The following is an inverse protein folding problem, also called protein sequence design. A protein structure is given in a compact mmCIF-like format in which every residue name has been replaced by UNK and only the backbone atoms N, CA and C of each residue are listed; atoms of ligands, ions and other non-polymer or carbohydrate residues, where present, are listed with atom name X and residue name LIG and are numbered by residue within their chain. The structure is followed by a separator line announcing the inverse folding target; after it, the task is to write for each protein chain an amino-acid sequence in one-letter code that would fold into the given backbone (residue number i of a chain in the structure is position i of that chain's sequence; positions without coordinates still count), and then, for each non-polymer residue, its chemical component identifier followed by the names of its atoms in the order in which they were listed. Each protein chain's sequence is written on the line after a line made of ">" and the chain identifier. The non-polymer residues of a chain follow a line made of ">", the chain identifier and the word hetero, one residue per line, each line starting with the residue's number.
data_IF_987008073699
#
_entry.id   IF_987008073699
#
_cell.length_a   1.000
_cell.length_b   1.000
_cell.length_c   1.000
_cell.angle_alpha   90.00
_cell.angle_beta   90.00
_cell.angle_gamma   90.00
#
_symmetry.space_group_name_H-M   'P 1'
#
loop_
_entity.id
_entity.type
_entity.pdbx_description
1 polymer ?
#
# COMPACT_ATOMS: atom_id res chain seq x y z
N UNK A 1 34.15 -10.57 -13.78
CA UNK A 1 33.66 -9.24 -13.89
C UNK A 1 33.10 -8.96 -12.18
N UNK A 2 33.80 -8.48 -11.29
CA UNK A 2 33.67 -8.18 -9.78
C UNK A 2 33.19 -7.29 -9.83
N UNK A 3 31.64 -7.11 -9.26
CA UNK A 3 30.38 -5.92 -9.16
C UNK A 3 31.00 -5.99 -7.33
N UNK A 4 31.20 -4.94 -6.97
CA UNK A 4 31.32 -4.34 -5.56
C UNK A 4 30.01 -3.70 -4.70
N UNK A 5 30.18 -4.48 -3.86
CA UNK A 5 29.28 -3.88 -3.08
C UNK A 5 29.31 -2.84 -3.19
N UNK A 6 27.96 -2.18 -3.76
CA UNK A 6 27.55 -0.98 -3.92
C UNK A 6 26.67 -0.50 -2.94
N UNK A 7 27.33 0.61 -2.19
CA UNK A 7 26.42 1.41 -0.97
C UNK A 7 25.10 1.91 -1.97
N UNK A 8 24.11 2.05 -0.91
CA UNK A 8 22.50 2.42 -1.53
C UNK A 8 22.44 3.69 -1.99
N UNK A 9 22.12 3.60 -3.04
CA UNK A 9 22.48 5.44 -3.80
C UNK A 9 21.28 6.37 -2.83
N UNK A 10 22.12 7.82 -2.22
CA UNK A 10 21.66 8.58 -1.29
C UNK A 10 20.33 9.10 -1.85
N UNK A 11 19.82 8.99 -2.33
CA UNK A 11 18.78 9.23 -3.06
C UNK A 11 17.74 8.76 -2.45
N UNK A 12 17.91 7.46 -2.49
CA UNK A 12 16.78 6.40 -2.06
C UNK A 12 16.91 6.59 -0.34
N UNK A 13 18.11 6.62 0.30
CA UNK A 13 18.50 6.66 1.84
C UNK A 13 17.46 7.95 2.17
N UNK A 14 17.69 8.99 1.46
CA UNK A 14 17.15 9.99 1.58
C UNK A 14 15.67 9.72 1.83
N UNK A 15 15.09 9.12 0.40
CA UNK A 15 13.30 9.13 0.12
C UNK A 15 13.23 8.44 1.50
N UNK A 16 13.52 7.05 1.76
CA UNK A 16 13.22 6.37 3.20
C UNK A 16 13.11 7.33 4.23
N UNK A 17 14.45 7.81 4.60
CA UNK A 17 14.36 8.28 5.82
C UNK A 17 13.56 9.64 6.09
N UNK A 18 12.90 10.61 5.27
CA UNK A 18 12.55 11.38 4.68
C UNK A 18 10.64 11.08 4.70
N UNK A 19 10.36 10.08 4.99
CA UNK A 19 9.09 9.08 5.22
C UNK A 19 8.78 8.11 4.48
N UNK A 20 9.18 7.74 3.18
CA UNK A 20 9.03 6.65 2.36
C UNK A 20 8.31 5.34 2.96
N UNK A 21 9.55 5.06 4.15
CA UNK A 21 9.31 3.85 4.78
C UNK A 21 8.15 4.14 5.97
N UNK A 22 7.66 5.17 6.08
CA UNK A 22 6.20 5.69 7.04
C UNK A 22 4.83 5.43 5.80
N UNK A 23 4.87 5.50 4.82
CA UNK A 23 4.08 5.21 3.53
C UNK A 23 3.89 3.78 3.31
N UNK A 24 5.26 2.89 3.10
CA UNK A 24 4.72 2.18 3.06
C UNK A 24 3.97 0.77 4.15
N UNK A 25 5.16 1.27 5.21
CA UNK A 25 4.41 0.54 6.43
C UNK A 25 3.33 0.69 6.63
N UNK A 26 2.88 2.42 6.86
CA UNK A 26 0.92 2.62 6.77
C UNK A 26 0.04 1.87 5.87
N UNK A 27 0.77 1.74 4.74
CA UNK A 27 -0.49 1.24 4.01
C UNK A 27 -0.56 -0.44 4.06
N UNK A 28 0.71 -1.19 4.35
CA UNK A 28 0.24 -2.07 5.45
C UNK A 28 -0.60 -2.81 5.99
N UNK A 29 -0.23 -1.46 7.26
CA UNK A 29 -0.98 -1.50 7.98
C UNK A 29 -2.72 -1.45 7.99
N UNK A 30 -2.53 -0.51 7.26
CA UNK A 30 -4.02 -0.04 6.86
C UNK A 30 -5.03 -1.21 6.05
N UNK A 31 -4.01 -1.51 5.28
CA UNK A 31 -4.57 -2.73 4.30
C UNK A 31 -5.15 -3.88 4.82
N UNK A 32 -4.11 -4.53 6.20
CA UNK A 32 -4.32 -5.39 7.25
C UNK A 32 -5.71 -5.60 8.09
N UNK A 33 -5.79 -3.98 8.43
CA UNK A 33 -6.82 -3.84 9.65
C UNK A 33 -8.08 -4.20 8.32
N UNK A 34 -8.30 -3.70 6.93
CA UNK A 34 -9.07 -3.79 5.90
C UNK A 34 -9.26 -5.22 5.99
N UNK A 35 -8.70 -5.95 5.97
CA UNK A 35 -8.54 -7.55 6.09
C UNK A 35 -9.20 -8.30 6.86
N UNK A 36 -8.64 -7.90 8.07
CA UNK A 36 -9.00 -8.24 9.69
C UNK A 36 -10.83 -7.89 9.79
N UNK A 37 -11.08 -6.61 9.36
CA UNK A 37 -12.45 -6.13 9.78
C UNK A 37 -13.28 -7.03 8.74
N UNK A 38 -13.29 -7.31 7.47
CA UNK A 38 -13.84 -8.63 6.80
C UNK A 38 -14.09 -9.60 7.69
N UNK A 39 -13.42 -10.21 8.09
CA UNK A 39 -13.22 -11.32 8.89
C UNK A 39 -14.49 -11.55 10.69
N UNK A 40 -14.40 -10.03 10.92
CA UNK A 40 -15.07 -9.73 12.17
C UNK A 40 -16.67 -9.55 11.23
N UNK A 41 -17.23 -9.90 10.58
CA UNK A 41 -18.81 -9.78 10.11
C UNK A 41 -18.50 -8.40 9.81
N UNK A 42 -17.67 -7.35 9.26
CA UNK A 42 -17.88 -6.29 8.20
C UNK A 42 -18.99 -5.23 9.05
N UNK A 43 -18.73 -4.97 10.20
CA UNK A 43 -19.31 -3.92 11.23
C UNK A 43 -18.95 -2.62 11.04
N UNK A 44 -19.01 -1.42 11.90
CA UNK A 44 -18.31 -0.04 11.80
C UNK A 44 -16.87 0.17 11.74
N UNK A 45 -16.10 -0.98 12.33
CA UNK A 45 -14.83 -1.66 12.11
C UNK A 45 -14.36 -1.35 10.98
N UNK A 46 -14.72 -1.92 9.63
CA UNK A 46 -14.49 -1.77 8.26
C UNK A 46 -14.57 -1.24 7.42
N UNK A 47 -15.76 0.09 8.00
CA UNK A 47 -15.85 1.24 7.03
C UNK A 47 -15.08 2.17 7.40
N UNK A 48 -14.43 2.19 8.93
CA UNK A 48 -12.95 3.30 9.43
C UNK A 48 -12.02 2.59 8.80
N UNK A 49 -11.81 1.27 8.74
CA UNK A 49 -10.36 0.63 8.02
C UNK A 49 -10.03 1.36 7.22
N UNK A 50 -11.33 1.31 5.95
CA UNK A 50 -11.39 1.83 4.37
C UNK A 50 -11.84 2.98 4.26
N UNK A 51 -11.58 3.66 4.90
CA UNK A 51 -11.42 4.95 5.37
C UNK A 51 -10.12 5.89 5.50
N UNK A 52 -9.82 5.04 6.48
CA UNK A 52 -8.02 5.50 6.79
C UNK A 52 -7.32 4.76 5.55
N UNK A 53 -7.62 3.85 5.40
CA UNK A 53 -6.67 3.27 3.71
C UNK A 53 -6.98 4.21 2.93
N UNK A 54 -8.39 4.32 2.74
CA UNK A 54 -8.32 5.74 1.07
C UNK A 54 -7.60 7.12 1.98
N UNK A 55 -7.53 7.75 2.82
CA UNK A 55 -6.80 8.71 3.15
C UNK A 55 -5.33 8.50 2.91
N UNK A 56 -4.61 7.41 3.09
CA UNK A 56 -3.18 6.99 3.27
C UNK A 56 -2.61 6.91 2.14
N UNK A 57 -3.25 6.09 1.29
CA UNK A 57 -3.22 6.04 -0.22
C UNK A 57 -3.22 7.31 -1.10
N UNK A 58 -4.16 8.30 -0.51
CA UNK A 58 -4.17 9.96 -1.26
C UNK A 58 -2.71 10.54 -0.88
N UNK A 59 -2.34 10.33 0.64
CA UNK A 59 -1.17 10.66 1.17
C UNK A 59 0.12 10.10 0.55
N UNK A 60 0.37 8.97 0.17
CA UNK A 60 1.21 8.33 -0.28
C UNK A 60 1.43 8.50 -2.06
N UNK A 61 0.31 8.79 -2.55
CA UNK A 61 0.12 9.25 -4.21
C UNK A 61 0.34 10.91 -4.12
N UNK A 62 0.37 11.22 -2.66
CA UNK A 62 1.35 12.76 -2.70
C UNK A 62 2.63 13.05 -2.90
N UNK A 63 3.04 12.19 -2.29
CA UNK A 63 4.28 11.73 -1.78
C UNK A 63 5.71 11.82 -2.79
N UNK A 64 6.79 12.27 -2.66
CA UNK A 64 7.84 12.08 -3.86
C UNK A 64 7.78 10.59 -3.95
N UNK A 65 8.02 10.73 -5.55
CA UNK A 65 8.34 9.28 -6.27
C UNK A 65 9.66 8.73 -5.53
N UNK A 66 9.58 7.24 -5.80
CA UNK A 66 11.13 6.60 -5.25
C UNK A 66 11.61 6.81 -6.35
N UNK A 67 13.05 6.84 -6.26
CA UNK A 67 13.99 7.12 -7.01
C UNK A 67 14.70 6.09 -7.45
N UNK A 68 14.01 5.33 -7.96
CA UNK A 68 14.36 3.86 -8.47
C UNK A 68 12.99 3.59 -9.51
N UNK A 69 13.05 3.95 -10.77
CA UNK A 69 11.75 3.70 -11.91
C UNK A 69 11.43 2.53 -11.92
N UNK A 70 11.84 1.29 -11.69
CA UNK A 70 10.98 0.21 -11.82
C UNK A 70 10.22 -0.21 -10.45
N UNK A 71 10.87 0.31 -9.34
CA UNK A 71 10.62 -0.08 -7.58
C UNK A 71 9.29 1.16 -7.86
N UNK A 72 9.45 2.22 -8.46
CA UNK A 72 8.06 3.22 -8.68
C UNK A 72 7.25 2.85 -9.52
N UNK A 73 7.46 2.48 -10.39
CA UNK A 73 6.03 1.41 -11.79
C UNK A 73 4.98 0.46 -10.57
N UNK A 74 5.78 -0.38 -9.83
CA UNK A 74 5.64 -1.14 -9.11
C UNK A 74 4.70 -0.67 -8.09
N UNK A 75 5.20 0.70 -7.24
CA UNK A 75 4.74 1.21 -6.50
C UNK A 75 3.84 2.05 -6.29
N UNK A 76 3.47 3.15 -7.59
CA UNK A 76 2.34 3.18 -8.73
C UNK A 76 1.42 2.42 -8.65
N UNK A 77 1.88 1.02 -9.24
CA UNK A 77 0.39 -0.16 -9.53
C UNK A 77 -0.35 -0.03 -8.36
N UNK A 78 0.57 -0.49 -7.12
CA UNK A 78 -0.13 -0.94 -5.84
C UNK A 78 -0.84 0.30 -5.01
N UNK A 79 -0.37 1.58 -5.15
CA UNK A 79 -1.26 2.91 -5.14
C UNK A 79 -2.40 2.83 -5.56
N UNK A 80 -2.78 2.21 -7.19
CA UNK A 80 -3.84 2.60 -7.93
C UNK A 80 -4.65 1.65 -7.76
N UNK A 81 -4.50 -0.09 -7.09
CA UNK A 81 -5.54 -1.19 -6.62
C UNK A 81 -5.57 -0.58 -5.23
N UNK A 82 -4.98 -0.10 -4.69
CA UNK A 82 -5.15 0.43 -3.45
C UNK A 82 -6.39 1.60 -2.98
N UNK A 83 -6.60 2.56 -4.03
CA UNK A 83 -7.07 3.37 -4.30
C UNK A 83 -8.62 3.16 -4.72
N UNK A 84 -8.69 2.07 -6.03
CA UNK A 84 -9.83 1.42 -6.16
C UNK A 84 -10.72 0.69 -5.41
N UNK A 85 -9.96 -0.43 -4.87
CA UNK A 85 -9.82 -1.39 -4.17
C UNK A 85 -10.80 -0.66 -2.48
N UNK A 86 -10.02 0.20 -2.03
CA UNK A 86 -10.82 1.23 -0.64
C UNK A 86 -12.09 2.53 -1.09
N UNK A 87 -12.17 2.59 -2.22
CA UNK A 87 -13.49 3.56 -2.99
C UNK A 87 -14.28 2.44 -3.12
N UNK A 88 -14.50 1.14 -3.59
CA UNK A 88 -15.24 0.27 -3.51
C UNK A 88 -15.53 -0.37 -2.41
N UNK A 89 -14.33 -0.51 -1.40
CA UNK A 89 -14.80 -0.73 0.52
C UNK A 89 -15.39 0.17 0.71
N UNK A 90 -15.59 1.57 0.60
CA UNK A 90 -16.25 2.04 1.03
C UNK A 90 -17.91 2.11 0.91
N UNK A 91 -17.83 2.41 -0.43
CA UNK A 91 -18.97 2.94 -1.42
C UNK A 91 -19.93 1.15 -0.83
N UNK A 92 -18.83 0.44 -0.67
CA UNK A 92 -19.49 -1.16 -0.37
C UNK A 92 -20.01 -1.21 1.15
N UNK A 93 -19.29 -0.63 2.04
CA UNK A 93 -19.65 -0.68 3.84
C UNK A 93 -20.84 0.41 3.49
N UNK A 94 -20.97 1.20 2.96
CA UNK A 94 -22.42 2.27 3.09
C UNK A 94 -23.45 1.37 2.60
N UNK A 95 -23.25 0.80 1.64
CA UNK A 95 -24.69 0.37 0.50
C UNK A 95 -24.82 -0.64 1.54
N UNK A 96 -23.94 -1.55 2.50
CA UNK A 96 -24.15 -3.08 3.11
C UNK A 96 -24.32 -4.08 1.95
N UNK A 97 -23.28 -3.83 1.20
CA UNK A 97 -23.46 -5.19 -0.18
C UNK A 97 -21.76 -5.60 -0.02
N UNK A 98 -22.46 -6.74 0.72
CA UNK A 98 -21.29 -8.02 0.97
C UNK A 98 -20.87 -7.97 -0.52
N UNK A 99 -21.03 -8.13 -1.37
CA UNK A 99 -20.46 -8.73 -2.68
C UNK A 99 -19.50 -7.55 -3.44
N UNK A 100 -19.84 -6.42 -2.98
CA UNK A 100 -18.88 -5.53 -3.37
C UNK A 100 -17.75 -5.02 -2.50
N UNK A 101 -17.76 -5.33 -1.02
CA UNK A 101 -16.81 -5.16 -0.10
C UNK A 101 -15.69 -6.61 -0.05
N UNK A 102 -16.84 -8.00 -0.97
CA UNK A 102 -15.20 -9.02 -0.90
C UNK A 102 -14.68 -9.03 -2.19
N UNK A 103 -15.19 -8.19 -2.84
CA UNK A 103 -14.19 -7.98 -4.56
C UNK A 103 -13.42 -6.75 -3.85
N UNK A 104 -13.24 -5.86 -3.20
CA UNK A 104 -12.70 -4.56 -2.81
C UNK A 104 -11.63 -5.30 -1.63
N UNK A 105 -12.06 -6.55 -1.03
CA UNK A 105 -10.95 -6.74 0.21
C UNK A 105 -9.79 -7.33 -0.52
N UNK A 106 -10.72 -8.72 -1.78
CA UNK A 106 -9.46 -9.37 -2.65
C UNK A 106 -8.87 -8.60 -2.91
N UNK A 107 -9.02 -7.07 -3.70
CA UNK A 107 -7.98 -6.35 -4.62
C UNK A 107 -7.36 -5.29 -3.31
N UNK A 108 -7.50 -5.07 -2.50
CA UNK A 108 -6.54 -4.63 -1.13
C UNK A 108 -5.31 -5.48 -1.00
N UNK A 109 -6.03 -6.95 -0.70
CA UNK A 109 -4.93 -8.37 -1.14
C UNK A 109 -3.85 -8.19 -1.70
N UNK A 110 -4.43 -8.52 -3.29
CA UNK A 110 -3.56 -8.17 -4.37
C UNK A 110 -2.49 -7.09 -4.47
N UNK A 111 -3.44 -6.09 -4.26
CA UNK A 111 -2.39 -4.50 -3.61
C UNK A 111 -1.24 -4.56 -2.50
N UNK A 112 -1.79 -5.15 -1.28
CA UNK A 112 -0.91 -5.75 -0.73
C UNK A 112 0.45 -6.16 -0.70
N UNK A 113 -0.09 -7.84 -1.48
CA UNK A 113 1.32 -8.50 -1.99
C UNK A 113 1.96 -7.75 -2.48
N UNK A 114 1.77 -7.08 -3.84
CA UNK A 114 2.09 -5.83 -4.57
C UNK A 114 3.34 -5.03 -4.23
N UNK A 115 2.59 -4.29 -2.71
CA UNK A 115 3.24 -3.43 -1.91
C UNK A 115 4.47 -4.57 -1.14
N UNK A 116 4.31 -5.48 -0.33
CA UNK A 116 5.26 -6.44 0.03
C UNK A 116 6.66 -6.23 -0.76
N UNK A 117 6.21 -6.79 -2.33
CA UNK A 117 7.10 -6.69 -3.20
C UNK A 117 7.92 -6.06 -3.21
N UNK A 118 7.13 -4.60 -3.25
CA UNK A 118 8.32 -2.88 -3.50
C UNK A 118 8.97 -2.70 -1.85
N UNK A 119 8.72 -3.64 -1.10
CA UNK A 119 9.24 -3.30 0.18
C UNK A 119 10.54 -4.13 0.51
N UNK A 120 10.25 -5.42 -0.24
CA UNK A 120 11.36 -6.50 -0.01
C UNK A 120 12.67 -5.47 -1.71
N UNK A 121 12.08 -5.15 -2.52
CA UNK A 121 13.29 -4.57 -3.70
C UNK A 121 13.76 -3.66 -2.92
N UNK A 122 13.01 -2.43 -1.92
CA UNK A 122 13.70 -1.13 -1.41
C UNK A 122 14.49 -1.64 -0.09
N UNK A 123 14.69 -2.75 0.65
CA UNK A 123 15.26 -3.13 1.61
C UNK A 123 16.78 -3.51 0.61
N UNK A 124 16.23 -4.56 -0.95
CA UNK A 124 17.64 -5.02 -1.37
C UNK A 124 18.31 -3.73 -1.68
N UNK A 125 17.47 -2.98 -2.49
CA UNK A 125 18.72 -1.92 -2.90
C UNK A 125 18.96 -0.50 -1.81
N UNK A 126 18.86 -1.07 -0.68
CA UNK A 126 19.53 0.46 0.73
C UNK A 126 20.53 -0.56 1.32
N UNK A 127 21.08 -2.08 0.58
CA UNK A 127 22.06 -2.59 1.16
C UNK A 127 23.44 -2.52 0.34
#
# INVERSE_FOLDING_TARGET
>A
MSGAPGTAPPALVNWLQGGGLQQTSGLLADSSQVLAGRSNSGGPNLANACESLAKNVRAAKAYQPIPDETTQRAWAGALAGFDHGAAECVTGTKANNAGQISSATKEIGTSSEALKQVMTRLSDLAR
#
